data_IF_579499115851
#
_entry.id   IF_579499115851
#
_cell.length_a   1.000
_cell.length_b   1.000
_cell.length_c   1.000
_cell.angle_alpha   90.00
_cell.angle_beta   90.00
_cell.angle_gamma   90.00
#
_symmetry.space_group_name_H-M   'P 1'
#
loop_
_entity.id
_entity.type
_entity.pdbx_description
1 polymer ?
#
# COMPACT_ATOMS: atom_id res chain seq x y z
N UNK A 1 3.53 23.98 -59.33
CA UNK A 1 4.47 23.75 -58.93
C UNK A 1 4.57 24.42 -57.44
N UNK A 2 3.90 25.97 -57.15
CA UNK A 2 4.11 26.47 -55.53
C UNK A 2 3.38 26.12 -54.50
N UNK A 3 2.21 25.53 -54.70
CA UNK A 3 0.74 25.22 -53.53
C UNK A 3 1.66 23.77 -53.02
N UNK A 4 2.40 23.19 -54.09
CA UNK A 4 2.78 21.65 -52.78
C UNK A 4 4.13 22.28 -51.94
N UNK A 5 4.73 22.91 -51.76
CA UNK A 5 5.48 23.57 -51.13
C UNK A 5 4.98 24.39 -50.24
N UNK A 6 4.24 24.94 -50.30
CA UNK A 6 3.43 25.67 -49.15
C UNK A 6 2.73 24.78 -48.29
N UNK A 7 2.18 23.53 -48.77
CA UNK A 7 1.72 22.56 -47.87
C UNK A 7 2.46 21.81 -46.69
N UNK A 8 3.69 21.78 -47.11
CA UNK A 8 4.99 21.05 -46.83
C UNK A 8 5.82 21.39 -45.91
N UNK A 9 6.14 22.79 -45.61
CA UNK A 9 6.08 23.92 -44.97
C UNK A 9 4.91 23.58 -43.60
N UNK A 10 4.01 23.97 -44.05
CA UNK A 10 3.07 23.89 -42.70
C UNK A 10 2.68 22.73 -41.75
N UNK A 11 2.86 21.49 -42.67
CA UNK A 11 2.90 20.40 -41.55
C UNK A 11 3.85 20.44 -41.07
N UNK A 12 5.43 20.34 -41.07
CA UNK A 12 6.57 20.55 -40.54
C UNK A 12 6.39 21.69 -39.11
N UNK A 13 5.66 22.58 -39.54
CA UNK A 13 5.85 23.33 -38.21
C UNK A 13 4.78 23.12 -37.27
N UNK A 14 3.93 22.51 -37.74
CA UNK A 14 2.59 21.92 -36.76
C UNK A 14 3.00 20.52 -36.18
N UNK A 15 3.42 19.96 -36.24
CA UNK A 15 4.61 18.66 -36.04
C UNK A 15 5.71 19.09 -34.84
N UNK A 16 6.55 20.61 -35.21
CA UNK A 16 7.04 21.47 -34.44
C UNK A 16 6.73 21.79 -32.82
N UNK A 17 5.51 21.92 -32.95
CA UNK A 17 4.77 23.16 -31.88
C UNK A 17 4.11 21.67 -31.06
N UNK A 18 3.98 20.72 -31.58
CA UNK A 18 3.71 19.62 -30.60
C UNK A 18 4.55 19.59 -29.36
N UNK A 19 4.73 20.08 -28.24
CA UNK A 19 5.48 20.02 -27.19
C UNK A 19 4.35 19.02 -26.29
N UNK A 20 5.55 17.24 -26.00
CA UNK A 20 4.36 17.04 -25.45
C UNK A 20 4.23 17.24 -23.90
N UNK A 21 3.69 17.75 -23.38
CA UNK A 21 2.77 17.70 -22.08
C UNK A 21 3.24 16.70 -21.13
N UNK A 22 3.90 16.97 -19.81
CA UNK A 22 3.97 15.68 -19.19
C UNK A 22 2.45 14.83 -18.74
N UNK A 23 2.98 13.90 -18.94
CA UNK A 23 1.99 13.05 -18.45
C UNK A 23 2.25 12.54 -17.14
N UNK A 24 1.20 13.24 -16.15
CA UNK A 24 1.60 12.59 -14.39
C UNK A 24 0.91 11.27 -14.59
N UNK A 25 1.38 10.49 -14.15
CA UNK A 25 0.71 9.26 -13.46
C UNK A 25 0.96 9.80 -12.19
N UNK A 26 -0.20 8.88 -11.14
CA UNK A 26 -0.59 9.28 -9.76
C UNK A 26 0.39 7.97 -9.49
N UNK A 27 1.11 8.65 -8.26
CA UNK A 27 2.16 8.12 -8.07
C UNK A 27 1.70 6.65 -6.82
N UNK A 28 1.49 5.38 -6.49
CA UNK A 28 1.47 4.59 -6.18
C UNK A 28 1.90 4.59 -4.48
N UNK A 29 1.22 4.87 -3.35
CA UNK A 29 1.91 5.02 -1.93
C UNK A 29 1.13 4.08 -1.34
N UNK A 30 1.90 3.80 -0.36
CA UNK A 30 1.66 2.59 0.61
C UNK A 30 1.24 3.21 2.06
N UNK A 31 0.48 2.98 3.04
CA UNK A 31 -0.02 4.09 4.35
C UNK A 31 0.00 3.40 5.32
N UNK A 32 -0.24 1.86 5.34
CA UNK A 32 0.14 0.99 6.23
C UNK A 32 -0.04 -1.02 5.58
N UNK A 33 0.78 -1.76 6.95
CA UNK A 33 0.60 -2.80 6.63
C UNK A 33 -0.03 -3.32 7.87
N UNK A 34 -0.85 -4.31 8.33
CA UNK A 34 -1.87 -4.90 9.35
C UNK A 34 -1.78 -6.30 9.26
N UNK A 35 -1.59 -7.10 10.15
CA UNK A 35 -0.40 -6.40 11.38
C UNK A 35 0.91 -5.92 11.47
N UNK A 36 1.09 -5.36 12.08
CA UNK A 36 2.27 -4.55 12.18
C UNK A 36 3.41 -4.86 11.77
N UNK A 37 3.74 -6.17 12.88
CA UNK A 37 5.05 -7.15 13.32
C UNK A 37 4.35 -8.47 13.03
N UNK A 38 4.73 -9.49 13.73
CA UNK A 38 4.83 -11.38 13.51
C UNK A 38 5.86 -11.97 14.18
N UNK A 39 5.61 -12.97 15.21
CA UNK A 39 6.51 -13.41 15.11
C UNK A 39 7.24 -14.60 14.09
N UNK A 40 8.45 -15.10 14.68
CA UNK A 40 9.27 -15.94 13.86
C UNK A 40 8.78 -16.93 13.66
N UNK A 41 8.99 -17.71 12.36
CA UNK A 41 8.67 -19.43 12.57
C UNK A 41 6.61 -19.06 11.92
N UNK A 42 6.14 -18.34 11.73
CA UNK A 42 4.77 -18.06 11.65
C UNK A 42 4.34 -18.05 9.99
N UNK A 43 3.06 -18.52 10.01
CA UNK A 43 2.70 -17.55 8.33
C UNK A 43 1.65 -17.23 8.80
N UNK A 44 0.94 -16.01 8.31
CA UNK A 44 0.13 -14.94 8.51
C UNK A 44 -0.70 -13.89 7.41
N UNK A 45 -1.92 -14.00 7.60
CA UNK A 45 -2.82 -12.93 6.58
C UNK A 45 -2.26 -11.35 6.90
N UNK A 46 -2.36 -10.62 6.36
CA UNK A 46 -1.63 -9.36 6.37
C UNK A 46 -2.73 -8.61 5.59
N UNK A 47 -3.05 -7.47 5.53
CA UNK A 47 -3.68 -6.46 4.98
C UNK A 47 -2.40 -5.03 4.45
N UNK A 48 -2.41 -4.69 3.11
CA UNK A 48 -1.70 -3.54 3.14
C UNK A 48 -2.92 -2.40 2.52
N UNK A 49 -2.85 -0.55 3.08
CA UNK A 49 -3.40 0.01 2.81
C UNK A 49 -2.76 1.38 2.21
N UNK A 50 -3.48 1.47 0.83
CA UNK A 50 -2.55 2.29 -0.24
C UNK A 50 -3.30 2.99 -1.21
N UNK A 51 -2.91 4.00 -1.52
CA UNK A 51 -3.53 4.77 -3.13
C UNK A 51 -2.49 3.56 -4.60
N UNK A 52 -3.61 4.01 -5.25
CA UNK A 52 -3.06 3.48 -6.76
C UNK A 52 -2.17 2.31 -7.13
N UNK A 53 -2.14 1.84 -6.33
CA UNK A 53 -1.28 -0.27 -6.38
C UNK A 53 -2.24 -1.18 -7.52
N UNK A 54 -3.54 -0.52 -7.90
CA UNK A 54 -4.28 -1.11 -8.67
C UNK A 54 -4.15 -2.70 -8.45
N UNK A 55 -4.66 -3.55 -9.66
CA UNK A 55 -5.45 -4.94 -8.81
C UNK A 55 -4.55 -5.90 -8.38
N UNK A 56 -3.27 -5.69 -9.01
CA UNK A 56 -2.09 -7.07 -8.45
C UNK A 56 -0.43 -6.48 -8.97
N UNK A 57 -0.17 -5.61 -7.45
CA UNK A 57 1.06 -4.99 -7.15
C UNK A 57 1.81 -5.76 -7.05
N UNK A 58 3.72 -5.31 -7.63
CA UNK A 58 4.41 -6.27 -6.91
C UNK A 58 4.35 -5.76 -5.54
N UNK A 59 4.67 -6.51 -4.81
CA UNK A 59 4.94 -6.61 -3.35
C UNK A 59 6.06 -7.43 -2.88
N UNK A 60 7.24 -6.53 -2.22
CA UNK A 60 8.39 -7.30 -1.92
C UNK A 60 8.55 -7.00 -0.23
N UNK A 61 9.44 -7.86 0.42
CA UNK A 61 10.13 -7.86 1.65
C UNK A 61 11.72 -7.53 1.41
N UNK A 62 12.02 -6.77 1.80
CA UNK A 62 13.39 -5.97 1.67
C UNK A 62 14.30 -6.77 2.67
N UNK A 63 15.20 -7.49 2.39
CA UNK A 63 15.91 -8.59 2.96
C UNK A 63 15.29 -9.72 2.87
N UNK A 64 16.25 -10.67 3.93
CA UNK A 64 16.16 -12.17 4.24
C UNK A 64 15.07 -12.42 5.13
N UNK A 65 14.44 -13.52 5.31
CA UNK A 65 14.02 -14.49 6.36
C UNK A 65 12.28 -13.68 6.12
N UNK A 66 11.97 -13.01 5.42
CA UNK A 66 10.44 -13.12 5.28
C UNK A 66 9.49 -12.60 3.90
N UNK A 67 9.31 -14.20 3.46
CA UNK A 67 8.80 -14.42 2.28
C UNK A 67 7.18 -13.82 1.65
N UNK A 68 7.10 -13.36 1.01
CA UNK A 68 5.76 -13.58 0.00
C UNK A 68 5.20 -14.87 0.26
N UNK A 69 3.97 -15.14 0.64
CA UNK A 69 3.30 -16.69 0.39
C UNK A 69 1.86 -16.44 0.01
N UNK A 70 1.23 -15.01 -0.43
CA UNK A 70 0.07 -15.01 -1.23
C UNK A 70 0.48 -13.91 -1.86
N UNK A 71 0.49 -12.87 -2.89
CA UNK A 71 0.25 -11.76 -3.48
C UNK A 71 -0.56 -11.19 -2.97
N UNK A 72 -0.35 -9.53 -2.55
CA UNK A 72 -1.70 -8.44 -2.74
C UNK A 72 -2.47 -8.64 -3.89
N UNK A 73 -3.60 -8.72 -3.57
CA UNK A 73 -4.60 -8.80 -3.90
C UNK A 73 -5.83 -7.88 -3.05
N UNK A 74 -6.70 -6.85 -4.44
CA UNK A 74 -7.70 -5.77 -3.77
C UNK A 74 -8.76 -6.41 -2.78
N UNK A 75 -8.80 -6.15 -1.28
CA UNK A 75 -9.75 -6.89 -0.64
C UNK A 75 -11.39 -6.69 -0.84
N UNK A 76 -11.89 -7.45 -0.30
CA UNK A 76 -13.66 -7.33 -0.91
C UNK A 76 -14.12 -6.06 0.10
N UNK A 77 -13.57 -6.07 0.77
CA UNK A 77 -14.14 -4.78 1.91
C UNK A 77 -12.61 -3.60 2.42
N UNK A 78 -12.43 -2.03 2.21
CA UNK A 78 -12.14 -1.95 3.38
C UNK A 78 -12.47 -1.96 4.36
N UNK A 79 -12.12 -1.75 5.36
CA UNK A 79 -12.15 -1.42 6.87
C UNK A 79 -12.10 0.27 7.17
N UNK A 80 -13.20 0.98 6.92
CA UNK A 80 -13.35 2.19 7.23
C UNK A 80 -13.13 2.69 8.59
N UNK A 81 -12.11 3.65 8.97
CA UNK A 81 -12.58 4.69 9.94
C UNK A 81 -13.35 5.79 10.21
N UNK A 82 -14.00 6.12 10.91
CA UNK A 82 -15.08 7.47 11.30
C UNK A 82 -14.07 8.51 11.51
N UNK A 83 -13.60 9.65 10.57
CA UNK A 83 -12.93 10.69 10.25
C UNK A 83 -13.71 11.94 11.11
N UNK A 84 -12.90 12.93 11.36
CA UNK A 84 -13.67 14.00 12.04
C UNK A 84 -14.48 14.32 10.96
N UNK A 85 -15.37 15.23 11.69
CA UNK A 85 -16.34 16.17 10.42
C UNK A 85 -15.88 16.76 9.70
N UNK A 86 -15.83 16.84 8.40
CA UNK A 86 -15.07 17.95 7.95
C UNK A 86 -16.22 18.92 7.17
N UNK A 87 -15.82 20.25 7.94
CA UNK A 87 -16.95 21.04 7.89
C UNK A 87 -16.73 21.78 6.12
N UNK A 88 -18.16 22.41 5.64
CA UNK A 88 -18.14 23.17 4.61
C UNK A 88 -17.04 24.28 4.30
N UNK A 89 -16.97 24.65 2.85
CA UNK A 89 -16.43 23.79 1.91
C UNK A 89 -16.09 22.78 1.55
N UNK A 90 -14.82 21.90 2.26
CA UNK A 90 -13.60 20.95 2.26
C UNK A 90 -14.24 19.99 2.18
N UNK A 91 -15.70 19.43 2.55
CA UNK A 91 -16.41 18.28 2.17
C UNK A 91 -16.63 17.65 1.05
N UNK A 92 -16.85 19.08 0.19
CA UNK A 92 -16.96 18.97 -1.03
C UNK A 92 -15.75 18.76 -2.18
N UNK A 93 -14.50 18.75 -1.49
CA UNK A 93 -13.37 18.10 -2.40
C UNK A 93 -13.39 16.35 -2.58
N UNK A 94 -13.04 16.29 -3.54
CA UNK A 94 -12.76 14.94 -3.93
C UNK A 94 -11.84 13.93 -2.59
N UNK A 95 -12.47 12.86 -1.66
CA UNK A 95 -11.51 12.31 -1.06
C UNK A 95 -11.55 11.19 -1.65
N UNK A 96 -10.11 10.93 -1.48
CA UNK A 96 -9.45 9.86 -2.45
C UNK A 96 -9.11 8.90 -0.93
N UNK A 97 -9.14 8.15 -0.52
CA UNK A 97 -8.91 6.99 0.29
C UNK A 97 -8.14 5.75 0.04
N UNK A 98 -6.78 5.11 0.87
CA UNK A 98 -6.49 3.90 0.60
C UNK A 98 -7.54 2.92 0.46
N UNK A 99 -7.09 1.79 -0.39
CA UNK A 99 -7.72 0.92 -0.95
C UNK A 99 -7.20 -0.13 -0.22
N UNK A 100 -7.87 -1.30 0.42
CA UNK A 100 -7.22 -2.02 1.02
C UNK A 100 -6.65 -3.49 0.53
N UNK A 101 -5.40 -4.09 0.79
CA UNK A 101 -5.10 -5.23 0.04
C UNK A 101 -4.88 -6.04 1.00
N UNK A 102 -5.15 -7.77 0.69
CA UNK A 102 -4.80 -8.35 1.38
C UNK A 102 -3.93 -9.75 0.90
N UNK A 103 -3.17 -9.44 1.71
CA UNK A 103 -2.10 -10.52 1.15
C UNK A 103 -1.44 -11.72 2.18
N UNK A 104 -0.58 -12.53 1.91
CA UNK A 104 0.48 -13.26 3.06
C UNK A 104 1.40 -13.39 3.73
N UNK A 105 2.17 -13.54 4.82
CA UNK A 105 3.69 -13.43 5.16
C UNK A 105 4.06 -14.92 5.47
N UNK A 106 4.80 -15.11 5.25
CA UNK A 106 5.77 -16.75 5.86
C UNK A 106 7.21 -16.08 6.26
N UNK A 107 7.00 -16.12 7.75
CA UNK A 107 8.62 -15.87 8.58
C UNK A 107 9.05 -16.70 8.89
N UNK A 108 10.61 -16.86 8.45
CA UNK A 108 11.40 -17.91 8.50
C UNK A 108 11.68 -18.07 10.21
N UNK A 109 11.94 -19.17 10.82
CA UNK A 109 12.03 -19.72 12.08
C UNK A 109 13.26 -18.65 12.74
N UNK A 110 14.50 -18.63 12.30
CA UNK A 110 15.51 -18.30 11.64
C UNK A 110 15.79 -16.56 10.96
N UNK A 111 14.76 -16.15 10.47
CA UNK A 111 14.13 -14.58 10.36
C UNK A 111 15.57 -13.70 10.95
N UNK A 112 15.45 -12.57 11.07
CA UNK A 112 16.67 -11.74 11.70
C UNK A 112 15.53 -10.97 12.75
N UNK A 113 15.29 -10.87 14.05
CA UNK A 113 14.52 -9.78 14.67
C UNK A 113 14.48 -8.46 14.41
N UNK A 114 13.98 -8.15 14.79
CA UNK A 114 13.64 -6.51 14.78
C UNK A 114 12.82 -5.82 13.37
N UNK A 115 13.21 -4.72 12.98
CA UNK A 115 12.78 -4.11 11.79
C UNK A 115 13.23 -4.70 10.51
N UNK A 116 11.96 -5.03 9.88
CA UNK A 116 12.29 -5.02 8.15
C UNK A 116 11.71 -4.20 7.19
N UNK A 117 11.84 -4.72 6.49
CA UNK A 117 10.93 -3.15 5.40
C UNK A 117 10.54 -3.79 4.22
N UNK A 118 9.53 -3.32 3.63
CA UNK A 118 8.77 -3.71 3.00
C UNK A 118 8.18 -2.64 1.99
N UNK A 119 7.91 -2.88 0.75
CA UNK A 119 7.58 -1.96 -0.33
C UNK A 119 6.64 -2.88 -1.49
N UNK A 120 5.99 -1.43 -2.11
CA UNK A 120 5.01 -2.12 -3.56
C UNK A 120 5.49 -1.04 -4.79
N UNK A 121 5.48 -1.99 -6.06
CA UNK A 121 5.65 -1.20 -7.38
C UNK A 121 4.48 -1.55 -8.00
N UNK A 122 4.57 -0.51 -9.08
CA UNK A 122 3.60 -0.77 -9.84
C UNK A 122 3.67 -0.48 -11.57
N UNK A 123 3.31 0.00 -12.41
CA UNK A 123 3.69 0.35 -13.85
C UNK A 123 4.15 1.93 -13.78
N UNK A 124 3.16 2.40 -12.42
CA UNK A 124 3.89 4.06 -12.11
C UNK A 124 4.55 4.33 -11.39
N UNK A 125 5.23 3.14 -10.60
CA UNK A 125 6.54 3.70 -9.94
C UNK A 125 6.46 2.92 -8.44
N UNK A 126 7.11 2.90 -7.75
CA UNK A 126 7.52 2.35 -6.75
C UNK A 126 7.46 2.72 -5.10
N UNK A 127 6.64 2.15 -4.27
CA UNK A 127 6.25 3.60 -3.07
C UNK A 127 7.58 3.44 -2.25
N UNK A 128 7.99 4.55 -1.15
CA UNK A 128 8.82 4.40 0.08
C UNK A 128 8.72 3.44 0.76
N UNK A 129 9.61 2.80 1.16
CA UNK A 129 9.38 1.33 2.33
C UNK A 129 8.96 1.60 3.74
N UNK A 130 8.16 1.01 4.22
CA UNK A 130 7.61 1.11 5.66
C UNK A 130 7.94 0.53 6.61
N UNK A 131 8.14 0.32 7.95
CA UNK A 131 8.57 -0.94 8.32
C UNK A 131 7.85 -2.22 8.73
N UNK A 132 7.79 -3.30 8.87
CA UNK A 132 7.75 -4.35 9.39
C UNK A 132 8.50 -5.47 10.92
N UNK A 133 7.62 -5.50 11.50
CA UNK A 133 8.32 -6.14 13.12
C UNK A 133 8.35 -7.40 13.46
N UNK A 134 9.96 -8.07 13.11
CA UNK A 134 9.66 -8.96 13.30
C UNK A 134 10.24 -9.63 15.27
N UNK A 135 9.38 -10.65 15.77
CA UNK A 135 9.28 -10.90 17.17
C UNK A 135 9.62 -12.31 17.27
N UNK A 136 9.80 -12.32 18.69
CA UNK A 136 9.98 -14.18 19.52
C UNK A 136 8.86 -14.04 20.17
N UNK A 137 8.34 -13.09 20.32
CA UNK A 137 7.07 -13.13 21.60
C UNK A 137 5.60 -13.83 20.72
N UNK A 138 5.13 -14.54 21.36
CA UNK A 138 3.35 -15.00 21.30
C UNK A 138 2.88 -13.52 20.83
N UNK A 139 2.27 -13.90 19.93
CA UNK A 139 1.08 -12.34 19.31
C UNK A 139 -0.17 -12.60 19.59
N UNK A 140 -1.26 -11.32 19.60
CA UNK A 140 -2.25 -11.45 19.44
C UNK A 140 -2.55 -9.95 18.44
N UNK A 141 -3.30 -10.59 17.31
CA UNK A 141 -4.14 -9.28 16.42
C UNK A 141 -5.20 -8.67 17.02
N UNK A 142 -5.55 -7.75 17.40
CA UNK A 142 -6.75 -7.22 17.55
C UNK A 142 -8.18 -7.08 16.29
N UNK A 143 -8.91 -7.63 16.72
CA UNK A 143 -9.98 -7.41 16.01
C UNK A 143 -10.95 -6.48 15.88
N UNK A 144 -11.21 -5.26 15.36
CA UNK A 144 -12.01 -4.22 15.73
C UNK A 144 -13.40 -4.53 15.75
N UNK A 145 -13.77 -3.98 16.71
CA UNK A 145 -15.30 -3.87 16.91
C UNK A 145 -15.89 -2.49 16.77
N UNK A 146 -17.34 -2.30 17.31
CA UNK A 146 -18.11 -1.15 17.33
C UNK A 146 -18.35 -1.18 18.56
N UNK A 147 -18.44 0.19 19.28
CA UNK A 147 -18.89 0.45 20.72
C UNK A 147 -17.97 0.04 21.70
N UNK A 148 -18.23 0.04 22.89
CA UNK A 148 -17.40 -0.42 23.85
C UNK A 148 -16.46 -2.08 24.17
N UNK A 149 -15.36 -2.05 23.67
CA UNK A 149 -14.55 -3.46 24.07
C UNK A 149 -14.90 -4.06 25.37
N UNK A 150 -15.22 -5.27 25.47
CA UNK A 150 -15.19 -5.88 26.55
C UNK A 150 -12.91 -6.41 26.67
N UNK A 151 -12.26 -6.32 27.42
CA UNK A 151 -11.44 -6.49 28.09
C UNK A 151 -10.82 -7.68 28.03
N UNK A 152 -9.39 -8.40 26.92
CA UNK A 152 -9.30 -9.79 26.51
C UNK A 152 -8.01 -9.83 27.66
N UNK A 153 -8.03 -10.90 28.26
CA UNK A 153 -6.84 -11.70 29.57
C UNK A 153 -5.76 -11.89 28.07
N UNK A 154 -4.81 -11.12 28.66
CA UNK A 154 -3.90 -12.33 28.13
C UNK A 154 -2.30 -12.68 29.18
N UNK A 155 -1.70 -13.53 28.72
CA UNK A 155 -0.42 -13.81 29.42
C UNK A 155 0.70 -13.38 28.45
N UNK A 156 1.23 -13.16 29.35
CA UNK A 156 3.05 -11.99 29.76
C UNK A 156 4.31 -12.93 29.40
N UNK A 157 5.00 -12.82 28.62
CA UNK A 157 5.36 -11.72 27.85
C UNK A 157 4.61 -11.94 26.47
N UNK A 158 3.82 -11.01 25.74
CA UNK A 158 3.11 -10.54 24.61
C UNK A 158 3.45 -9.68 23.40
N UNK A 159 2.88 -9.63 22.55
CA UNK A 159 2.85 -8.43 21.59
C UNK A 159 1.67 -8.28 21.60
N UNK A 160 1.17 -7.40 20.85
CA UNK A 160 -0.73 -7.20 20.92
C UNK A 160 -0.31 -6.00 19.69
N UNK A 161 -1.04 -6.42 18.38
CA UNK A 161 -0.90 -6.11 17.18
C UNK A 161 -2.41 -5.29 16.90
N UNK A 162 -2.65 -3.76 17.25
CA UNK A 162 -4.22 -2.79 18.08
C UNK A 162 -3.97 -2.30 16.33
N UNK A 163 -5.22 -1.64 16.01
CA UNK A 163 -5.30 -1.02 14.59
C UNK A 163 -6.29 0.60 14.64
#
# INVERSE_FOLDING_TARGET
MKHATLFGTLIAVACAASLPSPLHADEPTVSYIYPAGVQRGTTMPVIVGGHYLHDAPRWEMLGDGVSIAEPLRRAPRTVWFEGPVIPLPDSQRKEDYPADYQGKLTIAADASFGLHRWQVATSQGATTSLPFVVGDLPEVVEEEIDGDPIPTPVTLPITINGR
#
